data_IF_863332886735
#
_entry.id   IF_863332886735
#
_cell.length_a   1.000
_cell.length_b   1.000
_cell.length_c   1.000
_cell.angle_alpha   90.00
_cell.angle_beta   90.00
_cell.angle_gamma   90.00
#
_symmetry.space_group_name_H-M   'P 1'
#
loop_
_entity.id
_entity.type
_entity.pdbx_description
1 polymer ?
#
# COMPACT_ATOMS: atom_id res chain seq x y z
N UNK A 1 1.80 0.40 -16.30
CA UNK A 1 0.44 0.29 -16.37
C UNK A 1 0.97 -0.95 -15.60
N UNK A 2 -1.01 -1.81 -15.29
CA UNK A 2 -0.79 -3.33 -14.56
C UNK A 2 -1.95 -3.68 -15.31
N UNK A 3 -2.42 -5.14 -15.95
CA UNK A 3 -3.58 -5.88 -16.65
C UNK A 3 -4.28 -6.55 -14.97
N UNK A 4 -5.46 -6.56 -15.06
CA UNK A 4 -6.31 -6.65 -14.27
C UNK A 4 -6.27 -8.71 -14.00
N UNK A 5 -6.55 -8.87 -13.20
CA UNK A 5 -5.91 -10.48 -13.18
C UNK A 5 -7.34 -11.48 -13.30
N UNK A 6 -8.20 -10.70 -13.64
CA UNK A 6 -9.29 -11.46 -14.60
C UNK A 6 -9.40 -11.40 -16.24
N UNK A 7 -8.19 -10.66 -16.63
CA UNK A 7 -8.12 -10.09 -18.10
C UNK A 7 -8.95 -9.21 -18.49
N UNK A 8 -8.21 -8.46 -19.22
CA UNK A 8 -8.68 -7.28 -19.97
C UNK A 8 -7.75 -6.47 -20.29
N UNK A 9 -8.23 -4.89 -20.27
CA UNK A 9 -6.79 -3.95 -20.95
C UNK A 9 -6.06 -3.48 -19.73
N UNK A 10 -4.45 -3.31 -20.24
CA UNK A 10 -3.62 -2.54 -19.13
C UNK A 10 -4.62 -1.03 -18.57
N UNK A 11 -4.26 -1.19 -17.02
CA UNK A 11 -4.89 0.24 -16.31
C UNK A 11 -3.13 0.70 -16.38
N UNK A 12 -3.59 2.55 -15.99
CA UNK A 12 -2.22 3.05 -15.56
C UNK A 12 -2.62 3.55 -14.25
N UNK A 13 -1.86 1.87 -13.36
CA UNK A 13 -1.76 1.59 -12.09
C UNK A 13 -1.22 2.70 -11.26
N UNK A 14 -0.62 3.47 -12.33
CA UNK A 14 0.43 4.54 -11.27
C UNK A 14 -0.98 5.65 -10.44
N UNK A 15 -1.04 6.21 -11.55
CA UNK A 15 -2.04 7.03 -11.48
C UNK A 15 -3.20 6.30 -10.43
N UNK A 16 -4.27 5.18 -10.70
CA UNK A 16 -4.91 4.76 -9.36
C UNK A 16 -4.29 4.78 -8.03
N UNK A 17 -3.20 4.18 -8.24
CA UNK A 17 -2.51 3.92 -6.61
C UNK A 17 -2.28 5.42 -6.01
N UNK A 18 -2.31 6.83 -7.06
CA UNK A 18 -2.23 8.20 -6.38
C UNK A 18 -3.45 8.38 -6.00
N UNK A 19 -4.47 8.19 -6.79
CA UNK A 19 -5.67 8.35 -6.77
C UNK A 19 -6.11 7.64 -4.53
N UNK A 20 -5.85 6.43 -4.90
CA UNK A 20 -5.63 5.48 -3.51
C UNK A 20 -4.69 6.29 -2.12
N UNK A 21 -3.89 7.18 -2.38
CA UNK A 21 -2.94 7.46 -1.63
C UNK A 21 -3.60 8.54 -1.11
N UNK A 22 -4.11 9.42 -1.92
CA UNK A 22 -4.82 10.65 -1.79
C UNK A 22 -6.16 10.34 -0.19
N UNK A 23 -6.80 9.37 -0.81
CA UNK A 23 -8.08 8.49 -0.23
C UNK A 23 -7.10 7.99 1.37
N UNK A 24 -6.68 7.37 1.32
CA UNK A 24 -6.00 6.84 2.61
C UNK A 24 -5.11 7.71 3.55
N UNK A 25 -4.83 8.62 2.98
CA UNK A 25 -4.62 9.81 3.69
C UNK A 25 -5.50 10.87 4.24
N UNK A 26 -6.42 10.75 3.51
CA UNK A 26 -7.54 11.57 4.23
C UNK A 26 -8.80 10.78 5.09
N UNK A 27 -8.89 9.38 5.02
CA UNK A 27 -9.46 8.36 5.73
C UNK A 27 -8.54 8.04 7.22
N UNK A 28 -7.01 8.42 7.51
CA UNK A 28 -6.29 7.83 8.30
C UNK A 28 -5.89 9.17 8.88
N UNK A 29 -6.13 10.25 8.61
CA UNK A 29 -5.95 11.66 8.95
C UNK A 29 -4.59 12.30 8.75
N UNK A 30 -4.09 11.87 8.12
CA UNK A 30 -2.68 11.71 7.40
C UNK A 30 -2.61 13.02 6.24
N UNK A 31 -1.11 13.19 6.24
CA UNK A 31 -1.19 14.43 4.70
C UNK A 31 0.06 13.72 3.89
N UNK A 32 -0.48 13.98 2.89
CA UNK A 32 0.18 13.03 1.49
C UNK A 32 1.44 13.58 1.80
N UNK A 33 2.05 14.97 1.98
CA UNK A 33 3.63 15.47 1.78
C UNK A 33 4.33 14.59 3.01
N UNK A 34 4.28 13.36 3.84
CA UNK A 34 4.56 13.14 4.67
C UNK A 34 5.17 11.93 4.24
N UNK A 35 4.15 11.58 2.94
CA UNK A 35 4.75 10.26 1.65
C UNK A 35 6.10 10.13 1.68
N UNK A 36 6.90 9.37 1.48
CA UNK A 36 8.03 9.44 0.86
C UNK A 36 7.96 8.76 -1.07
N UNK A 37 8.14 9.38 -1.53
CA UNK A 37 7.50 9.20 -2.91
C UNK A 37 8.40 7.93 -3.60
N UNK A 38 9.52 7.32 -2.89
CA UNK A 38 10.69 6.47 -3.38
C UNK A 38 10.03 5.74 -3.10
N UNK A 39 9.10 4.98 -2.11
CA UNK A 39 8.80 4.01 -0.99
C UNK A 39 7.76 3.73 -1.59
N UNK A 40 7.27 4.94 -2.28
CA UNK A 40 5.96 4.24 -3.22
C UNK A 40 6.06 4.08 -4.54
N UNK A 41 7.44 4.85 -5.43
CA UNK A 41 7.13 3.83 -6.46
C UNK A 41 8.60 2.96 -6.18
N UNK A 42 8.81 2.10 -4.94
CA UNK A 42 9.28 0.99 -5.05
C UNK A 42 8.34 -0.19 -4.84
N UNK A 43 7.26 0.30 -3.94
CA UNK A 43 6.27 -0.78 -3.79
C UNK A 43 5.25 -0.94 -5.39
N UNK A 44 5.16 -0.07 -6.25
CA UNK A 44 4.36 0.42 -7.05
C UNK A 44 5.03 -0.73 -8.19
N UNK A 45 6.62 -0.66 -8.59
CA UNK A 45 7.25 -1.61 -8.89
C UNK A 45 7.58 -2.89 -9.09
N UNK A 46 7.63 -3.20 -7.24
CA UNK A 46 7.07 -4.00 -6.92
C UNK A 46 5.76 -5.48 -6.90
N UNK A 47 4.53 -4.18 -6.66
CA UNK A 47 3.27 -4.41 -7.36
C UNK A 47 3.27 -4.94 -8.78
N UNK A 48 3.64 -4.15 -9.55
CA UNK A 48 3.40 -4.32 -10.93
C UNK A 48 4.55 -5.64 -11.67
N UNK A 49 5.48 -5.69 -10.60
CA UNK A 49 6.25 -6.82 -11.30
C UNK A 49 5.89 -8.67 -10.27
N UNK A 50 5.08 -8.30 -9.47
CA UNK A 50 4.73 -9.62 -8.81
C UNK A 50 3.44 -9.35 -8.25
N UNK A 51 1.95 -9.22 -8.89
CA UNK A 51 1.23 -8.44 -8.37
C UNK A 51 0.23 -9.69 -7.36
N UNK A 52 0.28 -11.01 -7.88
CA UNK A 52 0.19 -12.15 -6.45
C UNK A 52 1.15 -12.02 -5.29
N UNK A 53 2.17 -11.52 -5.07
CA UNK A 53 3.16 -11.76 -4.03
C UNK A 53 3.39 -10.63 -3.58
N UNK A 54 2.80 -9.90 -3.55
CA UNK A 54 2.86 -8.38 -3.42
C UNK A 54 3.16 -8.69 -1.21
N UNK A 55 4.35 -8.33 -0.92
CA UNK A 55 4.90 -8.28 0.60
C UNK A 55 6.06 -7.87 0.81
N UNK A 56 5.29 -6.06 0.71
CA UNK A 56 6.49 -5.20 1.05
C UNK A 56 7.17 -4.93 2.11
N UNK A 57 8.30 -4.59 3.00
CA UNK A 57 8.73 -4.12 4.11
C UNK A 57 8.43 -2.89 4.15
N UNK A 58 7.54 -2.05 5.50
CA UNK A 58 7.18 -0.76 5.58
C UNK A 58 7.75 0.04 6.56
N UNK A 59 8.99 -0.48 6.87
CA UNK A 59 9.76 0.07 8.11
C UNK A 59 11.08 1.05 7.45
N UNK A 60 10.91 1.11 6.53
CA UNK A 60 12.68 1.63 5.69
C UNK A 60 12.69 3.38 5.93
N UNK A 61 11.02 4.03 6.20
CA UNK A 61 11.92 5.47 6.38
C UNK A 61 10.98 5.29 7.76
N UNK A 62 9.19 5.20 7.96
CA UNK A 62 8.51 5.70 9.01
C UNK A 62 7.38 4.91 8.56
N UNK A 63 6.79 3.55 9.34
CA UNK A 63 5.43 3.04 9.12
C UNK A 63 4.33 3.58 9.22
N UNK A 64 4.30 4.68 10.29
CA UNK A 64 2.78 5.45 10.10
C UNK A 64 2.66 5.84 9.20
N UNK A 65 3.80 7.03 8.89
CA UNK A 65 3.77 8.53 8.46
C UNK A 65 3.94 8.36 6.87
N UNK A 66 4.41 6.62 6.07
CA UNK A 66 4.99 6.54 5.11
C UNK A 66 4.43 4.85 4.69
N UNK A 67 5.34 4.03 4.87
CA UNK A 67 5.22 3.15 4.78
C UNK A 67 3.63 2.08 5.01
N UNK A 68 2.84 2.30 5.75
CA UNK A 68 1.72 1.98 6.00
C UNK A 68 1.01 2.28 4.75
N UNK A 69 0.88 3.58 4.53
CA UNK A 69 0.22 4.72 3.68
C UNK A 69 0.33 4.29 2.50
N UNK A 70 1.32 3.53 1.98
CA UNK A 70 1.80 3.48 0.84
C UNK A 70 1.65 1.79 0.20
N UNK A 71 1.76 1.19 1.60
CA UNK A 71 0.63 -0.40 1.69
C UNK A 71 -0.67 -0.08 1.30
N UNK A 72 -0.96 0.45 2.35
CA UNK A 72 -2.90 0.59 2.09
C UNK A 72 -3.14 1.01 0.52
N UNK A 73 -2.59 2.40 0.14
CA UNK A 73 -2.42 2.66 -1.71
C UNK A 73 -2.58 1.74 -2.49
N UNK A 74 -1.34 1.09 -2.41
CA UNK A 74 -0.98 -0.16 -3.61
C UNK A 74 -1.86 -1.38 -3.56
N UNK A 75 -2.45 -1.39 -2.06
CA UNK A 75 -2.75 -2.73 -1.95
C UNK A 75 -4.47 -2.56 -2.15
N UNK A 76 -5.21 -1.52 -1.84
CA UNK A 76 -5.92 -1.08 -2.72
C UNK A 76 -6.16 -1.10 -3.77
N UNK A 77 -5.13 -0.57 -4.53
CA UNK A 77 -5.43 -0.69 -5.92
C UNK A 77 -5.15 -1.83 -6.66
N UNK A 78 -4.18 -2.89 -5.99
CA UNK A 78 -4.45 -4.11 -6.49
C UNK A 78 -5.67 -5.19 -6.44
N UNK A 79 -6.08 -4.55 -5.00
CA UNK A 79 -7.70 -5.46 -4.45
C UNK A 79 -8.88 -4.85 -5.95
N UNK A 80 -8.96 -3.08 -6.55
CA UNK A 80 -10.10 -3.21 -7.58
C UNK A 80 -9.39 -4.30 -8.86
N UNK A 81 -8.23 -4.10 -8.99
CA UNK A 81 -7.65 -5.35 -10.05
C UNK A 81 -7.97 -6.79 -9.76
N UNK A 82 -8.56 -6.77 -8.78
CA UNK A 82 -8.95 -8.70 -8.33
C UNK A 82 -7.43 -9.39 -8.25
N UNK A 83 -6.40 -8.45 -7.71
CA UNK A 83 -5.47 -9.45 -7.24
C UNK A 83 -5.50 -9.07 -5.52
N UNK A 84 -4.68 -10.15 -4.74
CA UNK A 84 -4.53 -10.01 -3.06
C UNK A 84 -3.00 -10.19 -2.98
N UNK A 85 -3.40 -8.77 -2.39
CA UNK A 85 -2.21 -8.93 -1.65
C UNK A 85 -2.15 -9.54 -0.53
N UNK A 86 -0.54 -9.71 -0.09
CA UNK A 86 -0.70 -10.92 0.87
C UNK A 86 -0.80 -10.31 2.24
N UNK A 87 0.31 -8.45 2.28
CA UNK A 87 0.26 -8.36 3.45
C UNK A 87 1.54 -7.53 3.89
N UNK A 88 2.37 -6.96 5.06
CA UNK A 88 2.98 -6.51 5.13
C UNK A 88 4.39 -6.86 5.62
N UNK A 89 5.70 -6.56 6.28
CA UNK A 89 6.83 -7.07 6.88
C UNK A 89 6.96 -5.23 7.54
N UNK A 90 7.50 -6.15 8.69
CA UNK A 90 8.27 -5.24 10.26
C UNK A 90 9.79 -6.20 10.31
N UNK A 91 10.51 -5.15 10.72
CA UNK A 91 12.22 -5.72 10.61
C UNK A 91 12.84 -4.84 11.37
N UNK A 92 12.21 -3.69 12.45
CA UNK A 92 12.61 -2.72 13.45
C UNK A 92 11.61 -2.19 14.41
N UNK A 93 11.68 -2.08 15.33
CA UNK A 93 10.82 -1.10 16.71
C UNK A 93 9.89 -2.07 17.51
N UNK A 94 9.42 -1.77 18.42
CA UNK A 94 8.46 -2.22 18.90
C UNK A 94 7.28 -2.86 18.26
N UNK A 95 7.63 -3.70 17.74
CA UNK A 95 7.00 -5.20 16.58
C UNK A 95 5.62 -5.09 17.39
N UNK A 96 5.26 -5.87 19.12
CA UNK A 96 3.87 -5.53 19.38
C UNK A 96 3.04 -4.70 19.82
N UNK A 97 3.57 -3.32 19.55
CA UNK A 97 2.67 -2.04 19.82
C UNK A 97 2.69 -1.87 18.34
N UNK A 98 3.42 -2.04 16.92
CA UNK A 98 3.31 -1.76 15.79
C UNK A 98 2.34 -3.03 15.30
N UNK A 99 2.24 -4.01 15.31
CA UNK A 99 1.34 -5.15 15.08
C UNK A 99 -0.34 -4.76 15.49
N UNK A 100 -0.25 -3.60 16.28
CA UNK A 100 -1.80 -3.66 16.86
C UNK A 100 -1.98 -2.59 15.72
N UNK A 101 -0.88 -1.43 15.87
CA UNK A 101 -1.34 -0.16 15.01
C UNK A 101 -1.85 -0.63 13.37
N UNK A 102 -0.93 -1.29 12.90
CA UNK A 102 -0.87 -1.93 11.06
C UNK A 102 -2.82 -2.72 11.54
N UNK A 103 -2.81 -3.38 12.18
CA UNK A 103 -4.18 -4.19 12.22
C UNK A 103 -5.82 -2.91 12.32
N UNK A 104 -5.54 -2.32 13.05
CA UNK A 104 -6.33 -0.96 13.51
C UNK A 104 -6.34 -0.51 12.21
N UNK A 105 -5.23 -0.04 11.69
CA UNK A 105 -5.36 0.83 10.00
C UNK A 105 -6.15 -0.27 8.96
N UNK A 106 -6.00 -1.78 9.23
CA UNK A 106 -6.65 -2.30 7.86
C UNK A 106 -7.48 -2.50 8.19
N UNK A 107 -8.24 -2.59 9.19
CA UNK A 107 -9.60 -2.48 9.44
C UNK A 107 -10.71 -1.34 9.12
N UNK A 108 -9.50 0.29 9.51
CA UNK A 108 -10.54 1.20 8.86
C UNK A 108 -10.09 0.92 7.28
N UNK A 109 -9.09 1.04 6.57
CA UNK A 109 -8.87 0.57 5.35
C UNK A 109 -10.29 0.08 4.71
N UNK A 110 -10.25 -1.20 5.47
CA UNK A 110 -11.81 -2.34 5.01
C UNK A 110 -13.10 -2.18 5.55
N UNK A 111 -13.17 -0.66 5.67
CA UNK A 111 -14.52 -0.46 5.58
C UNK A 111 -15.37 -0.21 4.63
#
# INVERSE_FOLDING_TARGET
TLVPCGGGDPIDFICLVKGWLGRVCQLLGSKTNLVREGELAAFLSYAIAYPQNFLPVIDSYSVSCSGLLCFCAVALGLYELQYRPLGIRLDSGDLCRQSLEVRRVFKECSK
#
